data_IF_456667554612
#
_entry.id   IF_456667554612
#
_cell.length_a   1.000
_cell.length_b   1.000
_cell.length_c   1.000
_cell.angle_alpha   90.00
_cell.angle_beta   90.00
_cell.angle_gamma   90.00
#
_symmetry.space_group_name_H-M   'P 1'
#
loop_
_entity.id
_entity.type
_entity.pdbx_description
1 polymer ?
#
# COMPACT_ATOMS: atom_id res chain seq x y z
N UNK A 1 30.15 6.59 11.71
CA UNK A 1 30.60 5.50 10.74
C UNK A 1 29.45 5.79 9.43
N UNK A 2 30.45 6.15 8.70
CA UNK A 2 29.41 6.21 7.57
C UNK A 2 29.30 5.10 6.47
N UNK A 3 28.07 4.41 6.65
CA UNK A 3 27.74 3.10 5.83
C UNK A 3 27.79 3.89 4.45
N UNK A 4 28.54 3.45 3.40
CA UNK A 4 28.09 3.80 1.52
C UNK A 4 27.86 2.21 1.15
N UNK A 5 26.38 2.39 0.75
CA UNK A 5 25.95 0.98 0.25
C UNK A 5 26.15 1.16 -1.52
N UNK A 6 27.12 0.57 -1.75
CA UNK A 6 27.44 0.29 -2.82
C UNK A 6 25.67 -0.50 -3.71
N UNK A 7 25.50 -0.20 -4.76
CA UNK A 7 24.52 -0.32 -5.57
C UNK A 7 24.96 -1.57 -6.33
N UNK A 8 25.03 -2.72 -6.58
CA UNK A 8 25.30 -3.99 -7.37
C UNK A 8 24.66 -3.73 -8.13
N UNK A 9 24.83 -3.22 -9.48
CA UNK A 9 23.95 -3.67 -10.72
C UNK A 9 24.07 -5.01 -11.13
N UNK A 10 22.77 -5.90 -10.86
CA UNK A 10 23.34 -7.47 -11.94
C UNK A 10 22.56 -7.32 -13.15
N UNK A 11 23.66 -7.02 -13.76
CA UNK A 11 23.82 -6.93 -15.35
C UNK A 11 23.06 -8.54 -15.95
N UNK A 12 22.30 -8.93 -15.53
CA UNK A 12 21.93 -10.39 -16.32
C UNK A 12 20.67 -10.83 -15.64
N UNK A 13 19.62 -9.83 -15.76
CA UNK A 13 17.59 -10.73 -15.46
C UNK A 13 17.56 -11.77 -16.31
N UNK A 14 17.79 -11.81 -17.43
CA UNK A 14 18.06 -13.14 -18.44
C UNK A 14 18.25 -14.54 -17.74
N UNK A 15 19.44 -14.97 -17.22
CA UNK A 15 20.15 -15.75 -16.58
C UNK A 15 19.28 -16.21 -15.28
N UNK A 16 19.02 -15.48 -14.49
CA UNK A 16 18.01 -15.66 -13.13
C UNK A 16 17.18 -15.88 -13.80
N UNK A 17 16.02 -15.84 -14.99
CA UNK A 17 15.20 -16.19 -15.70
C UNK A 17 15.28 -17.86 -15.80
N UNK A 18 16.38 -17.63 -16.52
CA UNK A 18 16.48 -19.12 -16.93
C UNK A 18 16.92 -20.46 -15.53
N UNK A 19 17.33 -19.78 -14.93
CA UNK A 19 17.92 -20.66 -13.42
C UNK A 19 16.10 -21.32 -12.69
N UNK A 20 15.88 -19.97 -12.51
CA UNK A 20 14.15 -20.01 -11.84
C UNK A 20 13.18 -21.07 -12.84
N UNK A 21 13.29 -21.14 -14.04
CA UNK A 21 12.92 -21.90 -15.03
C UNK A 21 13.10 -23.25 -14.61
N UNK A 22 14.15 -23.72 -14.92
CA UNK A 22 14.85 -25.04 -14.35
C UNK A 22 14.24 -25.37 -13.22
N UNK A 23 14.65 -24.72 -12.28
CA UNK A 23 14.35 -25.16 -10.34
C UNK A 23 12.69 -25.44 -10.19
N UNK A 24 11.72 -24.98 -11.13
CA UNK A 24 10.18 -24.99 -11.08
C UNK A 24 10.29 -26.39 -11.76
N UNK A 25 10.87 -26.48 -12.62
CA UNK A 25 10.67 -27.98 -13.64
C UNK A 25 10.75 -28.94 -12.95
N UNK A 26 12.13 -28.73 -12.10
CA UNK A 26 12.73 -29.78 -11.13
C UNK A 26 11.31 -29.99 -9.90
N UNK A 27 10.90 -29.33 -9.25
CA UNK A 27 10.33 -29.63 -8.31
C UNK A 27 8.59 -29.89 -8.82
N UNK A 28 8.51 -30.04 -10.24
CA UNK A 28 6.82 -30.36 -10.77
C UNK A 28 6.48 -29.16 -10.88
N UNK A 29 6.16 -28.08 -10.47
CA UNK A 29 5.54 -26.71 -10.39
C UNK A 29 5.93 -26.34 -12.07
N UNK A 30 4.29 -26.90 -12.38
CA UNK A 30 4.32 -25.82 -13.89
C UNK A 30 4.00 -24.06 -13.69
N UNK A 31 4.59 -23.52 -14.82
CA UNK A 31 5.00 -22.36 -14.74
C UNK A 31 3.51 -21.73 -15.38
N UNK A 32 2.75 -21.08 -14.59
CA UNK A 32 1.27 -20.49 -15.30
C UNK A 32 2.12 -19.13 -16.60
N UNK A 33 1.68 -20.07 -17.65
CA UNK A 33 1.96 -19.04 -18.50
C UNK A 33 1.35 -17.43 -19.14
N UNK A 34 1.97 -16.93 -18.80
CA UNK A 34 1.59 -15.52 -18.28
C UNK A 34 2.22 -14.81 -19.66
N UNK A 35 1.58 -14.15 -20.87
CA UNK A 35 2.14 -13.72 -21.62
C UNK A 35 3.51 -12.69 -21.09
N UNK A 36 4.89 -12.76 -21.50
CA UNK A 36 5.82 -11.53 -21.58
C UNK A 36 5.70 -10.23 -21.68
N UNK A 37 5.36 -9.61 -20.54
CA UNK A 37 5.50 -8.43 -21.20
C UNK A 37 6.96 -7.67 -20.49
N UNK A 38 7.54 -7.69 -21.30
CA UNK A 38 9.12 -7.57 -21.35
C UNK A 38 9.35 -6.17 -21.80
N UNK A 39 8.81 -4.95 -20.89
CA UNK A 39 8.94 -3.51 -20.63
C UNK A 39 9.43 -3.66 -19.15
N UNK A 40 11.28 -3.27 -19.54
CA UNK A 40 11.65 -2.15 -17.84
C UNK A 40 10.87 -1.41 -17.70
N UNK A 41 10.10 -0.50 -16.77
CA UNK A 41 9.61 0.27 -16.35
C UNK A 41 10.66 1.03 -15.62
N UNK A 42 10.88 2.58 -15.87
CA UNK A 42 11.41 2.89 -14.59
C UNK A 42 10.31 3.73 -13.52
N UNK A 43 10.97 3.77 -11.96
CA UNK A 43 10.32 3.40 -10.98
C UNK A 43 8.99 4.79 -11.03
N UNK A 44 9.51 5.68 -12.53
CA UNK A 44 8.41 7.00 -12.07
C UNK A 44 6.92 6.83 -13.07
N UNK A 45 7.31 5.65 -13.91
CA UNK A 45 6.16 5.66 -15.25
C UNK A 45 5.31 4.91 -14.46
N UNK A 46 3.52 5.41 -14.80
CA UNK A 46 2.51 4.88 -14.39
C UNK A 46 2.34 4.14 -14.69
N UNK A 47 2.28 2.98 -13.97
CA UNK A 47 1.47 1.64 -14.71
C UNK A 47 0.36 1.89 -16.35
N UNK A 48 0.60 1.44 -17.41
CA UNK A 48 -0.30 1.44 -18.47
C UNK A 48 -1.79 1.35 -17.74
N UNK A 49 -2.66 2.17 -17.52
CA UNK A 49 -3.87 2.24 -17.17
C UNK A 49 -4.73 1.11 -17.94
N UNK A 50 -4.42 -0.34 -17.18
CA UNK A 50 -5.50 -1.31 -18.19
C UNK A 50 -6.87 -0.98 -18.37
N UNK A 51 -7.32 -0.63 -19.25
CA UNK A 51 -8.47 0.33 -19.91
C UNK A 51 -9.47 -0.85 -19.76
N UNK A 52 -9.69 -1.55 -19.25
CA UNK A 52 -10.54 -2.54 -19.01
C UNK A 52 -10.75 -3.97 -18.30
N UNK A 53 -10.31 -3.61 -17.33
CA UNK A 53 -10.10 -4.42 -15.93
C UNK A 53 -11.27 -3.41 -14.74
N UNK A 54 -12.58 -3.81 -14.61
CA UNK A 54 -13.24 -3.17 -13.54
C UNK A 54 -12.58 -3.80 -12.33
N UNK A 55 -11.52 -2.69 -11.79
CA UNK A 55 -11.24 -2.71 -10.41
C UNK A 55 -12.26 -2.82 -9.67
N UNK A 56 -12.51 -4.19 -9.02
CA UNK A 56 -13.48 -4.45 -7.81
C UNK A 56 -14.02 -3.61 -6.70
N UNK A 57 -13.21 -1.66 -6.76
CA UNK A 57 -13.19 -0.72 -5.43
C UNK A 57 -14.83 -1.02 -5.28
N UNK A 58 -15.04 -1.37 -3.91
CA UNK A 58 -15.97 -1.10 -2.90
C UNK A 58 -16.86 0.14 -2.90
N UNK A 59 -15.70 0.91 -3.38
CA UNK A 59 -16.68 2.70 -3.44
C UNK A 59 -14.92 3.51 -4.28
N UNK A 60 -15.34 4.53 -5.12
CA UNK A 60 -14.27 4.71 -5.77
C UNK A 60 -12.87 5.96 -4.86
N UNK A 61 -11.61 5.04 -5.34
CA UNK A 61 -10.65 5.62 -4.10
C UNK A 61 -10.37 7.01 -4.07
N UNK A 62 -10.03 7.37 -3.08
CA UNK A 62 -9.80 9.30 -2.77
C UNK A 62 -7.58 9.23 -3.59
N UNK A 63 -7.32 7.91 -3.06
CA UNK A 63 -6.21 7.81 -3.55
C UNK A 63 -5.78 6.33 -3.70
N UNK A 64 -4.90 6.08 -4.97
CA UNK A 64 -4.32 4.34 -5.29
C UNK A 64 -2.89 4.62 -5.30
N UNK A 65 -2.34 3.81 -4.22
CA UNK A 65 -0.88 3.57 -4.80
C UNK A 65 -0.84 2.11 -5.18
N UNK A 66 -0.69 2.29 -6.29
CA UNK A 66 0.66 0.75 -7.49
C UNK A 66 2.33 0.78 -6.70
N UNK A 67 1.71 -0.59 -6.56
CA UNK A 67 3.46 -1.29 -6.37
C UNK A 67 3.52 -2.85 -7.13
N UNK A 68 4.60 -3.41 -6.83
CA UNK A 68 4.81 -4.86 -7.51
C UNK A 68 5.71 -5.12 -6.04
N UNK A 69 4.92 -7.03 -5.74
CA UNK A 69 6.19 -7.63 -4.77
C UNK A 69 6.95 -7.95 -5.20
N UNK A 70 7.91 -8.08 -4.25
CA UNK A 70 9.23 -8.14 -4.37
C UNK A 70 9.34 -9.44 -3.53
N UNK A 71 10.86 -10.34 -4.18
CA UNK A 71 11.05 -11.54 -3.17
C UNK A 71 11.39 -11.47 -2.17
N UNK A 72 11.99 -10.31 -1.29
CA UNK A 72 12.06 -10.21 -0.23
C UNK A 72 10.91 -9.84 0.49
N UNK A 73 9.72 -9.65 0.27
CA UNK A 73 8.38 -10.04 0.85
C UNK A 73 7.65 -11.15 1.02
N UNK A 74 8.23 -12.07 0.23
CA UNK A 74 7.82 -13.65 0.27
C UNK A 74 8.40 -14.00 1.52
N UNK A 75 6.98 -14.84 2.56
CA UNK A 75 7.48 -16.05 3.14
C UNK A 75 8.49 -17.27 3.09
N UNK A 76 8.48 -18.36 4.16
CA UNK A 76 9.09 -19.32 3.65
C UNK A 76 7.51 -20.27 3.27
N UNK A 77 6.23 -19.47 3.08
CA UNK A 77 4.91 -20.49 2.50
C UNK A 77 4.67 -20.20 1.25
N UNK A 78 6.07 -19.52 0.96
CA UNK A 78 6.06 -18.89 -0.62
C UNK A 78 4.81 -17.65 -0.91
N UNK A 79 4.40 -17.15 -0.06
CA UNK A 79 3.31 -16.03 -0.07
C UNK A 79 3.43 -14.39 0.59
N UNK A 80 3.81 -13.45 0.23
CA UNK A 80 3.83 -12.42 0.56
C UNK A 80 3.44 -12.73 2.68
N UNK A 81 4.52 -11.82 3.51
CA UNK A 81 4.30 -11.67 4.79
C UNK A 81 3.32 -11.36 4.89
N UNK A 82 2.45 -11.21 6.40
CA UNK A 82 1.58 -10.77 6.67
C UNK A 82 1.83 -9.37 7.29
N UNK A 83 2.86 -9.48 7.83
CA UNK A 83 4.01 -7.77 8.12
C UNK A 83 3.70 -6.69 7.17
N UNK A 84 4.40 -7.19 6.18
CA UNK A 84 4.10 -6.66 4.56
C UNK A 84 3.13 -5.96 3.97
N UNK A 85 2.01 -6.15 4.48
CA UNK A 85 0.69 -5.59 4.32
C UNK A 85 0.34 -4.44 4.70
N UNK A 86 0.98 -4.53 6.23
CA UNK A 86 0.42 -3.16 7.37
C UNK A 86 1.82 -2.07 6.58
N UNK A 87 2.99 -2.92 6.00
CA UNK A 87 3.79 -1.63 5.60
C UNK A 87 3.47 -0.95 4.35
N UNK A 88 2.58 -1.65 3.93
CA UNK A 88 1.81 -1.11 2.10
C UNK A 88 0.76 -0.05 2.60
N UNK A 89 0.21 -0.33 4.00
CA UNK A 89 -1.29 0.20 4.41
C UNK A 89 -0.49 1.85 4.49
N UNK A 90 0.66 2.12 5.25
CA UNK A 90 1.96 2.86 5.20
C UNK A 90 2.22 4.08 4.81
N UNK A 91 2.41 3.37 3.73
CA UNK A 91 3.02 3.81 2.14
C UNK A 91 1.87 4.59 1.55
N UNK A 92 0.82 3.66 1.27
CA UNK A 92 -0.49 4.50 0.76
C UNK A 92 -1.00 5.50 1.69
N UNK A 93 -1.35 5.74 2.93
CA UNK A 93 -1.49 6.22 3.64
C UNK A 93 -0.74 7.96 3.64
N UNK A 94 0.93 7.16 3.69
CA UNK A 94 1.65 8.56 3.72
C UNK A 94 1.92 9.16 2.16
N UNK A 95 1.82 8.15 1.36
CA UNK A 95 1.55 8.82 -0.12
C UNK A 95 0.42 9.74 -0.25
N UNK A 96 -0.92 9.42 0.18
CA UNK A 96 -1.76 10.25 0.52
C UNK A 96 -1.94 11.30 0.73
N UNK A 97 -0.99 11.37 1.72
CA UNK A 97 -0.80 12.95 2.83
C UNK A 97 -0.35 13.70 1.98
N UNK A 98 1.06 13.39 1.47
CA UNK A 98 1.56 13.72 0.52
C UNK A 98 1.12 15.14 -0.19
N UNK A 99 0.14 13.80 -1.44
CA UNK A 99 -0.97 14.29 -2.45
C UNK A 99 -1.73 16.04 -1.98
N UNK A 100 -2.12 15.34 -0.50
CA UNK A 100 -2.68 16.10 0.05
C UNK A 100 -2.11 17.50 0.66
N UNK A 101 -0.97 17.72 0.31
CA UNK A 101 -0.06 19.06 0.75
C UNK A 101 0.96 18.54 1.59
N UNK A 102 0.65 17.71 2.76
CA UNK A 102 1.33 17.34 4.21
C UNK A 102 2.45 16.30 3.50
N UNK A 103 3.71 17.02 3.37
CA UNK A 103 4.88 16.21 3.71
C UNK A 103 4.80 15.78 4.88
N UNK A 104 6.42 15.59 5.35
CA UNK A 104 6.84 15.97 6.87
C UNK A 104 7.63 17.36 6.79
N UNK A 105 7.75 17.99 5.89
CA UNK A 105 8.47 19.80 6.44
C UNK A 105 7.11 20.16 6.48
N UNK A 106 5.71 20.11 5.98
CA UNK A 106 4.80 20.66 6.52
C UNK A 106 4.10 19.70 7.73
N UNK A 107 4.20 18.97 8.18
CA UNK A 107 4.06 18.01 9.46
C UNK A 107 4.82 19.08 10.69
N UNK A 108 6.27 18.74 10.11
CA UNK A 108 6.94 19.46 11.31
C UNK A 108 7.05 21.07 11.25
N UNK A 109 6.62 21.63 10.42
CA UNK A 109 6.23 23.23 10.38
C UNK A 109 4.73 23.68 11.74
N UNK A 110 3.91 22.75 11.36
CA UNK A 110 2.70 22.71 12.11
C UNK A 110 2.57 22.13 13.27
N UNK A 111 4.07 21.54 13.78
CA UNK A 111 4.23 20.53 15.12
C UNK A 111 3.77 19.62 15.73
N UNK A 112 2.74 18.94 14.38
CA UNK A 112 1.73 18.13 14.87
C UNK A 112 1.98 16.81 13.59
N UNK A 113 1.63 15.87 13.89
CA UNK A 113 1.76 14.40 13.32
C UNK A 113 0.19 13.50 13.55
N UNK A 114 0.18 12.68 12.61
CA UNK A 114 -0.43 11.29 12.94
C UNK A 114 0.12 10.46 13.59
N UNK A 115 -0.07 9.81 14.54
CA UNK A 115 0.18 8.43 15.16
C UNK A 115 -0.77 7.55 15.15
N UNK A 116 -0.44 6.05 14.98
CA UNK A 116 -1.22 5.04 14.83
C UNK A 116 -1.56 4.63 15.86
N UNK A 117 -2.92 4.54 16.38
CA UNK A 117 -3.30 3.93 17.86
C UNK A 117 -3.77 2.26 17.65
N UNK A 118 -4.08 2.14 16.34
CA UNK A 118 -5.10 0.75 16.19
C UNK A 118 -4.79 0.26 14.54
N UNK A 119 -4.62 -1.05 14.57
CA UNK A 119 -4.67 -1.16 12.77
C UNK A 119 -5.74 -2.66 13.10
N UNK A 120 -6.65 -2.83 12.23
CA UNK A 120 -7.13 -4.00 11.97
C UNK A 120 -6.78 -4.27 10.39
N UNK A 121 -6.40 -5.65 10.13
CA UNK A 121 -6.23 -5.93 8.89
C UNK A 121 -6.98 -7.45 8.39
N UNK A 122 -7.58 -7.68 7.19
CA UNK A 122 -8.35 -8.91 6.98
C UNK A 122 -7.70 -9.19 5.81
N UNK A 123 -7.34 -10.69 5.61
CA UNK A 123 -6.39 -11.18 4.70
C UNK A 123 -7.38 -11.89 3.83
N UNK A 124 -7.58 -11.87 2.73
CA UNK A 124 -8.79 -12.50 1.87
C UNK A 124 -8.02 -13.57 0.82
N UNK A 125 -7.04 -13.39 0.04
CA UNK A 125 -6.56 -14.03 -0.49
C UNK A 125 -5.17 -13.76 -0.43
N UNK A 126 -3.58 -14.48 -0.66
CA UNK A 126 -2.41 -14.27 -0.98
C UNK A 126 -2.16 -13.52 -2.25
N UNK A 127 -1.07 -12.87 -1.83
CA UNK A 127 -0.23 -12.42 -2.69
C UNK A 127 1.13 -12.89 -3.08
N UNK A 128 2.00 -13.11 -4.18
CA UNK A 128 2.93 -13.76 -4.72
C UNK A 128 3.78 -12.65 -5.08
N UNK A 129 5.42 -13.13 -5.49
CA UNK A 129 5.94 -12.48 -6.26
C UNK A 129 5.63 -11.83 -7.45
N UNK A 130 5.87 -10.99 -7.93
CA UNK A 130 5.84 -10.15 -9.04
C UNK A 130 4.32 -9.77 -9.34
N UNK A 131 3.79 -10.30 -8.33
CA UNK A 131 1.96 -9.19 -8.60
C UNK A 131 2.29 -8.27 -8.19
N UNK A 132 1.60 -7.36 -9.23
CA UNK A 132 1.29 -6.19 -9.03
C UNK A 132 -0.26 -5.21 -7.89
N UNK A 133 0.13 -4.57 -7.33
CA UNK A 133 -0.59 -4.56 -6.37
C UNK A 133 -1.22 -3.42 -6.20
N UNK A 134 -2.51 -2.48 -6.10
CA UNK A 134 -3.19 -1.84 -6.09
C UNK A 134 -3.78 -1.16 -4.92
N UNK A 135 -3.64 -0.72 -3.98
CA UNK A 135 -4.01 0.33 -2.46
C UNK A 135 -4.61 1.03 -2.91
N UNK A 136 -6.03 1.07 -2.96
CA UNK A 136 -6.76 2.29 -2.42
C UNK A 136 -7.06 2.86 -0.77
N UNK A 137 -7.18 4.09 -0.78
CA UNK A 137 -6.96 4.27 0.52
C UNK A 137 -8.48 5.36 0.75
N UNK A 138 -8.90 5.56 1.63
CA UNK A 138 -10.05 6.69 2.04
C UNK A 138 -9.44 7.24 3.62
N UNK A 139 -10.44 8.07 3.58
CA UNK A 139 -10.03 9.17 5.11
C UNK A 139 -11.54 8.82 5.49
N UNK A 140 -12.06 7.53 5.89
CA UNK A 140 -13.33 7.14 6.14
C UNK A 140 -13.79 7.76 7.61
N UNK A 141 -13.04 8.76 8.78
CA UNK A 141 -13.51 9.71 9.41
C UNK A 141 -12.39 10.34 10.02
N UNK A 142 -13.28 11.73 10.10
CA UNK A 142 -12.18 12.95 10.43
C UNK A 142 -13.20 13.85 11.86
N UNK A 143 -12.93 13.66 13.23
CA UNK A 143 -13.40 14.45 14.22
C UNK A 143 -13.06 15.50 14.20
N UNK A 144 -12.26 15.93 13.40
CA UNK A 144 -12.00 17.15 13.69
C UNK A 144 -10.95 17.86 14.88
N UNK A 145 -10.50 17.47 15.98
CA UNK A 145 -10.45 17.31 16.90
C UNK A 145 -9.34 16.52 17.70
N UNK A 146 -9.00 15.34 17.35
CA UNK A 146 -7.84 14.34 17.68
C UNK A 146 -7.66 13.36 16.54
N UNK A 147 -8.64 12.69 15.90
CA UNK A 147 -8.66 11.12 15.77
C UNK A 147 -9.02 11.42 13.80
N UNK A 148 -8.26 10.87 13.11
CA UNK A 148 -8.65 10.55 11.92
C UNK A 148 -8.61 9.17 11.54
N UNK A 149 -9.22 7.97 10.87
CA UNK A 149 -9.66 6.87 11.04
C UNK A 149 -9.33 6.78 9.06
N UNK A 150 -8.58 5.81 8.46
CA UNK A 150 -8.34 5.62 7.08
C UNK A 150 -9.03 4.03 6.96
N UNK A 151 -9.47 3.81 5.82
CA UNK A 151 -9.63 2.14 5.14
C UNK A 151 -9.03 2.32 4.30
N UNK A 152 -8.98 0.61 3.87
CA UNK A 152 -7.53 0.70 2.55
C UNK A 152 -8.13 -0.53 2.00
N UNK A 153 -8.39 -0.96 0.55
CA UNK A 153 -8.92 -1.80 0.11
C UNK A 153 -7.39 -2.76 -0.92
N UNK A 154 -6.55 -3.26 -0.87
CA UNK A 154 -5.49 -3.78 -1.89
C UNK A 154 -6.21 -4.99 -2.98
N UNK A 155 -5.74 -4.66 -4.38
CA UNK A 155 -6.16 -5.30 -4.99
C UNK A 155 -5.25 -5.86 -6.15
N UNK A 156 -5.42 -7.30 -6.55
CA UNK A 156 -4.10 -7.60 -7.64
C UNK A 156 -4.72 -7.02 -8.81
N UNK A 157 -3.36 -5.93 -9.35
CA UNK A 157 -4.37 -5.64 -10.70
C UNK A 157 -4.41 -6.08 -11.67
N UNK A 158 -4.15 -7.30 -12.00
CA UNK A 158 -4.23 -8.60 -12.94
C UNK A 158 -5.77 -8.98 -13.35
N UNK A 159 -6.16 -8.97 -11.68
CA UNK A 159 -7.35 -9.61 -11.74
C UNK A 159 -8.39 -8.71 -11.38
N UNK A 160 -8.18 -8.13 -10.83
CA UNK A 160 -9.00 -7.33 -9.44
C UNK A 160 -9.76 -7.98 -8.41
N UNK A 161 -8.94 -9.10 -8.20
CA UNK A 161 -9.17 -10.10 -6.90
C UNK A 161 -8.78 -8.86 -5.89
N UNK A 162 -9.74 -8.84 -4.74
CA UNK A 162 -9.40 -8.21 -3.62
C UNK A 162 -8.62 -9.56 -2.37
N UNK A 163 -7.26 -8.56 -2.11
CA UNK A 163 -6.94 -9.33 -1.22
C UNK A 163 -6.84 -9.56 -0.04
N UNK A 164 -7.15 -8.09 0.42
CA UNK A 164 -7.03 -7.36 1.78
C UNK A 164 -7.97 -6.46 1.70
N UNK A 165 -8.49 -6.23 2.78
CA UNK A 165 -8.96 -4.94 3.63
C UNK A 165 -8.37 -4.80 4.92
N UNK A 166 -8.63 -3.23 4.69
CA UNK A 166 -7.10 -2.69 6.26
C UNK A 166 -8.22 -1.32 7.02
N UNK A 167 -8.07 -1.32 8.04
CA UNK A 167 -8.61 -0.21 9.19
C UNK A 167 -6.91 0.08 9.12
N UNK A 168 -7.19 1.84 9.90
CA UNK A 168 -6.27 2.46 10.56
C UNK A 168 -6.62 3.82 11.79
N UNK A 169 -6.49 3.27 12.80
CA UNK A 169 -7.01 4.28 13.21
C UNK A 169 -5.83 5.24 14.36
N UNK A 170 -5.92 6.82 13.76
CA UNK A 170 -4.62 7.48 14.06
C UNK A 170 -4.93 8.73 15.03
N UNK A 171 -4.46 8.94 15.88
CA UNK A 171 -4.42 10.03 16.73
C UNK A 171 -3.07 11.42 16.70
N UNK A 172 -3.49 13.05 16.68
CA UNK A 172 -2.51 13.67 16.40
C UNK A 172 -2.19 13.38 17.81
N UNK A 173 -0.70 14.21 17.38
CA UNK A 173 0.50 14.12 18.32
C UNK A 173 0.94 15.25 17.56
N UNK A 174 1.67 16.13 19.03
CA UNK A 174 2.63 17.23 18.68
C UNK A 174 4.33 16.41 18.34
N UNK A 175 4.87 16.94 17.98
CA UNK A 175 6.24 16.48 17.16
C UNK A 175 6.81 16.96 18.17
N UNK A 176 7.04 17.75 18.51
CA UNK A 176 8.40 18.64 19.65
C UNK A 176 8.24 17.73 20.85
N UNK A 177 6.96 17.22 21.65
CA UNK A 177 7.19 17.07 22.85
C UNK A 177 6.33 15.58 23.14
N UNK A 178 5.97 14.86 21.65
CA UNK A 178 5.46 13.49 21.79
C UNK A 178 4.09 13.44 22.76
N UNK A 179 3.61 14.46 22.93
CA UNK A 179 1.99 14.62 23.41
C UNK A 179 0.76 14.50 22.72
N UNK A 180 -0.47 14.13 23.02
CA UNK A 180 -1.48 14.12 22.27
C UNK A 180 -1.85 15.62 22.09
N UNK A 181 -2.47 16.17 21.28
CA UNK A 181 -2.44 17.56 20.79
C UNK A 181 -4.28 17.84 20.09
N UNK A 182 -4.39 18.27 20.46
CA UNK A 182 -5.50 18.69 19.14
C UNK A 182 -5.12 19.14 18.20
N UNK A 183 -6.19 18.50 17.07
CA UNK A 183 -6.18 18.60 15.86
C UNK A 183 -5.91 20.02 14.96
N UNK A 184 -5.04 20.44 14.45
CA UNK A 184 -5.08 21.76 13.88
C UNK A 184 -5.74 22.01 12.51
N UNK A 185 -6.29 23.09 12.34
CA UNK A 185 -6.86 23.71 11.51
C UNK A 185 -6.67 22.84 10.44
N UNK A 186 -5.55 23.14 9.82
CA UNK A 186 -4.81 22.65 8.37
C UNK A 186 -5.53 20.75 8.08
N UNK A 187 -5.25 20.11 9.61
CA UNK A 187 -5.50 18.84 9.67
C UNK A 187 -6.98 18.38 9.50
N UNK A 188 -7.51 19.27 10.30
CA UNK A 188 -9.14 18.88 9.68
C UNK A 188 -10.18 19.46 8.66
N UNK A 189 -9.28 20.20 7.88
CA UNK A 189 -9.69 20.62 6.57
C UNK A 189 -9.28 19.87 5.52
N UNK A 190 -7.69 19.68 5.46
CA UNK A 190 -7.02 19.20 4.63
C UNK A 190 -6.86 17.64 4.24
N UNK A 191 -7.61 16.92 5.45
CA UNK A 191 -8.37 15.74 5.38
C UNK A 191 -9.50 15.70 5.11
N UNK A 192 -10.27 15.75 4.08
CA UNK A 192 -11.61 15.26 3.85
C UNK A 192 -12.10 14.19 3.80
N UNK A 193 -12.84 13.62 4.70
CA UNK A 193 -13.80 12.49 5.17
C UNK A 193 -14.35 12.18 3.55
N UNK A 194 -14.66 11.07 3.55
CA UNK A 194 -15.25 10.33 2.36
C UNK A 194 -16.50 9.59 2.93
N UNK A 195 -17.80 10.33 2.48
CA UNK A 195 -19.01 9.82 3.05
C UNK A 195 -19.14 8.36 2.87
N UNK A 196 -19.84 7.64 3.72
CA UNK A 196 -20.72 6.35 3.14
C UNK A 196 -19.15 4.90 3.43
N UNK A 197 -17.84 5.31 3.68
CA UNK A 197 -17.02 4.53 3.00
C UNK A 197 -17.10 3.36 4.42
N UNK A 198 -17.33 3.68 5.23
CA UNK A 198 -17.20 2.93 6.81
C UNK A 198 -18.74 1.66 6.89
N UNK A 199 -19.77 2.52 6.16
CA UNK A 199 -20.91 1.66 6.06
C UNK A 199 -20.55 0.32 4.99
N UNK A 200 -20.30 0.92 3.79
CA UNK A 200 -19.85 -0.01 2.65
C UNK A 200 -18.85 -1.38 3.20
N UNK A 201 -17.87 -0.54 3.90
CA UNK A 201 -16.53 -1.91 4.42
C UNK A 201 -17.43 -2.51 5.78
N UNK A 202 -18.31 -1.89 6.74
CA UNK A 202 -18.71 -3.23 7.46
C UNK A 202 -19.63 -3.89 6.98
N UNK A 203 -20.43 -3.77 5.33
CA UNK A 203 -21.44 -5.03 4.86
C UNK A 203 -20.29 -5.83 4.31
N UNK A 204 -18.97 -5.10 3.35
CA UNK A 204 -18.13 -5.74 3.30
C UNK A 204 -17.31 -7.30 4.37
N UNK A 205 -17.22 -7.28 5.37
CA UNK A 205 -16.67 -7.89 5.98
C UNK A 205 -18.00 -9.16 6.79
N UNK A 206 -19.13 -8.86 6.21
CA UNK A 206 -19.71 -10.08 6.51
C UNK A 206 -19.96 -10.82 5.57
#
# INVERSE_FOLDING_TARGET
VKGTYELLLIDNLTELTDQRQAMMAERGIRPRQYPLVTQCFNHDTPLPMVQDVPYNWLIEPQHVLSLTVREQDIDDFQHVNNVVYLGWMGRAAWDHSKKLGFDFKAYQAIDCGFVVKHHELDYLAPSFADDDILIATWISANDGRLRLRRRFQMVRALTGETLALGLSDFVTMRISTGKACRMPAEFAQGYPQCDGVEDIFHKARR
#
